data_IF_475819120544
#
_entry.id   IF_475819120544
#
_cell.length_a   1.000
_cell.length_b   1.000
_cell.length_c   1.000
_cell.angle_alpha   90.00
_cell.angle_beta   90.00
_cell.angle_gamma   90.00
#
_symmetry.space_group_name_H-M   'P 1'
#
loop_
_entity.id
_entity.type
_entity.pdbx_description
1 polymer ?
#
# COMPACT_ATOMS: atom_id res chain seq x y z
N UNK A 1 6.69 50.02 -20.64
CA UNK A 1 5.62 49.83 -20.85
C UNK A 1 6.04 49.02 -22.04
N UNK A 2 5.88 47.29 -22.28
CA UNK A 2 5.83 46.43 -21.15
C UNK A 2 4.78 45.11 -21.80
N UNK A 3 5.59 44.53 -21.75
CA UNK A 3 5.02 42.96 -22.62
C UNK A 3 5.20 42.71 -24.27
N UNK A 4 6.07 42.00 -24.54
CA UNK A 4 6.41 40.58 -24.45
C UNK A 4 5.21 39.63 -24.90
N UNK A 5 5.46 38.92 -25.80
CA UNK A 5 5.11 37.29 -25.58
C UNK A 5 4.06 36.69 -26.48
N UNK A 6 4.45 36.14 -27.73
CA UNK A 6 3.65 34.71 -28.31
C UNK A 6 2.50 34.73 -29.04
N UNK A 7 2.62 34.76 -30.15
CA UNK A 7 1.79 33.68 -31.11
C UNK A 7 0.83 33.08 -30.86
N UNK A 8 -0.86 33.99 -31.04
CA UNK A 8 -1.94 33.18 -31.53
C UNK A 8 -2.36 33.57 -33.21
N UNK A 9 -1.58 32.52 -33.86
CA UNK A 9 -1.87 32.56 -35.43
C UNK A 9 -2.76 31.03 -35.39
N UNK A 10 -4.12 31.44 -34.85
CA UNK A 10 -5.14 29.91 -35.38
C UNK A 10 -5.25 29.91 -36.81
N UNK A 11 -4.50 29.26 -37.19
CA UNK A 11 -4.88 29.09 -39.15
C UNK A 11 -3.90 27.40 -39.67
N UNK A 12 -4.41 26.16 -38.83
CA UNK A 12 -4.18 25.21 -39.67
C UNK A 12 -5.79 23.80 -39.68
N UNK A 13 -6.32 24.44 -40.68
CA UNK A 13 -6.83 24.07 -41.95
C UNK A 13 -7.09 22.32 -41.06
N UNK A 14 -8.16 22.22 -41.42
CA UNK A 14 -8.56 20.26 -40.97
C UNK A 14 -8.05 19.17 -42.34
N UNK A 15 -6.77 19.45 -41.81
CA UNK A 15 -6.38 17.61 -42.82
C UNK A 15 -6.28 16.96 -41.77
N UNK A 16 -7.50 16.04 -41.69
CA UNK A 16 -7.57 14.86 -41.40
C UNK A 16 -7.30 13.86 -42.14
N UNK A 17 -6.14 13.27 -41.72
CA UNK A 17 -5.64 11.56 -42.58
C UNK A 17 -6.62 11.08 -42.23
N UNK A 18 -6.66 10.08 -43.62
CA UNK A 18 -7.70 9.07 -43.89
C UNK A 18 -8.17 8.34 -42.76
N UNK A 19 -8.85 7.14 -42.36
CA UNK A 19 -9.18 6.42 -41.41
C UNK A 19 -8.45 5.26 -42.00
N UNK A 20 -7.91 4.41 -41.15
CA UNK A 20 -7.16 3.34 -41.71
C UNK A 20 -8.26 2.41 -42.47
N UNK A 21 -7.38 1.75 -43.28
CA UNK A 21 -8.88 0.44 -44.03
C UNK A 21 -8.87 -0.42 -42.40
N UNK A 22 -10.37 -0.62 -42.93
CA UNK A 22 -10.94 -1.34 -41.61
C UNK A 22 -10.71 -3.19 -41.66
N UNK A 23 -10.46 -4.29 -40.89
CA UNK A 23 -10.02 -5.39 -40.78
C UNK A 23 -10.54 -5.92 -41.86
N UNK A 24 -9.76 -6.75 -42.73
CA UNK A 24 -10.46 -7.18 -43.92
C UNK A 24 -11.30 -8.73 -43.52
N UNK A 25 -12.29 -9.35 -43.96
CA UNK A 25 -12.96 -10.54 -44.22
C UNK A 25 -12.09 -11.59 -43.58
N UNK A 26 -11.58 -12.01 -42.52
CA UNK A 26 -10.78 -13.71 -42.13
C UNK A 26 -11.32 -14.34 -42.80
N UNK A 27 -10.59 -15.51 -43.36
CA UNK A 27 -10.77 -16.88 -43.71
C UNK A 27 -11.99 -17.42 -43.23
N UNK A 28 -13.59 -18.08 -43.88
CA UNK A 28 -14.12 -18.72 -43.67
C UNK A 28 -13.91 -20.10 -42.60
N UNK A 29 -14.73 -19.90 -41.13
CA UNK A 29 -14.41 -21.54 -40.77
C UNK A 29 -14.33 -22.37 -41.00
N UNK A 30 -13.91 -23.11 -40.61
CA UNK A 30 -13.73 -25.03 -41.23
C UNK A 30 -15.15 -25.16 -40.91
N UNK A 31 -15.78 -26.64 -42.12
CA UNK A 31 -16.60 -26.90 -41.93
C UNK A 31 -16.50 -28.52 -40.65
N UNK A 32 -17.62 -28.05 -39.95
CA UNK A 32 -17.23 -28.77 -38.79
C UNK A 32 -17.64 -30.63 -39.17
N UNK A 33 -16.53 -31.44 -38.82
CA UNK A 33 -16.92 -32.51 -39.22
C UNK A 33 -17.36 -33.51 -38.15
N UNK A 34 -18.68 -34.63 -38.19
CA UNK A 34 -19.33 -34.76 -37.30
C UNK A 34 -18.37 -35.58 -35.83
N UNK A 35 -18.87 -34.83 -34.84
CA UNK A 35 -18.27 -35.68 -33.40
C UNK A 35 -18.30 -37.02 -33.24
N UNK A 36 -17.31 -37.93 -33.09
CA UNK A 36 -17.52 -39.12 -32.45
C UNK A 36 -17.94 -39.33 -31.24
N UNK A 37 -18.63 -40.24 -30.87
CA UNK A 37 -19.28 -40.92 -29.77
C UNK A 37 -18.98 -40.81 -28.64
N UNK A 38 -19.23 -40.85 -27.47
CA UNK A 38 -18.77 -40.50 -26.04
C UNK A 38 -17.83 -42.11 -25.82
N UNK A 39 -16.76 -41.70 -25.50
CA UNK A 39 -16.30 -42.94 -25.31
C UNK A 39 -16.78 -42.90 -23.20
N UNK A 40 -17.04 -43.67 -22.74
CA UNK A 40 -17.78 -43.93 -21.37
C UNK A 40 -16.29 -43.64 -20.41
N UNK A 41 -16.44 -42.98 -19.98
CA UNK A 41 -14.89 -42.85 -18.75
C UNK A 41 -15.30 -43.86 -17.80
N UNK A 42 -14.42 -44.23 -16.78
CA UNK A 42 -14.74 -45.03 -16.06
C UNK A 42 -15.22 -44.25 -15.00
N UNK A 43 -15.88 -45.18 -13.67
CA UNK A 43 -16.50 -44.54 -12.79
C UNK A 43 -15.43 -43.97 -11.71
N UNK A 44 -15.96 -43.08 -10.99
CA UNK A 44 -15.12 -42.33 -10.03
C UNK A 44 -14.88 -43.37 -9.28
N UNK A 45 -13.64 -43.45 -8.37
CA UNK A 45 -13.06 -44.20 -7.46
C UNK A 45 -14.81 -43.68 -5.88
N UNK A 46 -15.53 -44.83 -5.02
CA UNK A 46 -15.85 -43.51 -3.69
C UNK A 46 -14.73 -43.16 -2.94
N UNK A 47 -15.14 -42.46 -2.65
CA UNK A 47 -14.43 -41.50 -1.57
C UNK A 47 -13.02 -40.67 -2.06
N UNK A 48 -13.56 -39.64 -3.16
CA UNK A 48 -12.06 -38.54 -2.61
C UNK A 48 -13.35 -37.75 -1.75
N UNK A 49 -12.40 -37.24 -0.79
CA UNK A 49 -12.72 -36.05 0.31
C UNK A 49 -13.35 -34.95 -0.55
N UNK A 50 -14.78 -34.11 -0.47
CA UNK A 50 -14.88 -33.15 -0.93
C UNK A 50 -14.08 -31.87 -0.58
N UNK A 51 -13.97 -31.06 -1.38
CA UNK A 51 -12.91 -30.25 -0.74
C UNK A 51 -13.84 -29.33 0.37
N UNK A 52 -12.95 -28.79 1.47
CA UNK A 52 -13.78 -27.79 2.22
C UNK A 52 -14.46 -26.70 1.89
N UNK A 53 -15.91 -26.43 2.37
CA UNK A 53 -16.64 -25.30 1.93
C UNK A 53 -15.76 -24.00 2.37
N UNK A 54 -15.67 -23.14 1.01
CA UNK A 54 -15.14 -21.94 1.07
C UNK A 54 -15.13 -21.07 2.05
N UNK A 55 -14.46 -20.80 3.02
CA UNK A 55 -15.08 -19.88 4.54
C UNK A 55 -14.32 -20.32 5.48
N UNK A 56 -13.36 -20.90 5.88
CA UNK A 56 -12.33 -21.45 6.86
C UNK A 56 -11.44 -20.75 7.00
N UNK A 57 -11.36 -19.08 7.00
CA UNK A 57 -10.08 -18.60 7.24
C UNK A 57 -9.54 -19.30 8.14
N UNK A 58 -8.27 -20.37 7.74
CA UNK A 58 -7.27 -20.48 8.49
C UNK A 58 -6.87 -19.12 9.71
N UNK A 59 -6.74 -19.80 10.50
CA UNK A 59 -6.55 -19.06 11.95
C UNK A 59 -4.66 -18.55 11.37
N UNK A 60 -4.43 -17.01 10.64
CA UNK A 60 -3.55 -16.62 10.16
C UNK A 60 -2.74 -16.75 10.96
N UNK A 61 -2.15 -18.11 10.99
CA UNK A 61 -0.63 -18.11 12.27
C UNK A 61 0.29 -16.61 12.18
N UNK A 62 0.44 -16.19 13.36
CA UNK A 62 0.70 -14.59 13.28
C UNK A 62 2.11 -15.13 12.64
N UNK A 63 2.39 -14.24 12.06
CA UNK A 63 3.78 -14.04 11.04
C UNK A 63 5.08 -13.93 12.00
N UNK A 64 6.13 -14.46 12.07
CA UNK A 64 7.12 -14.28 12.94
C UNK A 64 6.90 -12.65 13.45
N UNK A 65 6.63 -12.10 14.43
CA UNK A 65 6.42 -10.73 14.65
C UNK A 65 7.82 -10.10 14.82
N UNK A 66 8.13 -9.29 13.75
CA UNK A 66 9.10 -8.56 13.39
C UNK A 66 9.22 -7.68 14.23
N UNK A 67 10.06 -7.05 15.12
CA UNK A 67 10.51 -6.19 15.83
C UNK A 67 9.43 -4.81 15.67
N UNK A 68 8.84 -4.26 17.16
CA UNK A 68 8.20 -3.40 17.54
C UNK A 68 8.13 -2.65 18.17
N UNK A 69 7.90 -1.10 18.20
CA UNK A 69 8.35 -0.10 18.98
C UNK A 69 6.61 0.63 19.37
N UNK A 70 6.53 0.89 20.77
CA UNK A 70 5.45 1.38 21.09
C UNK A 70 6.26 2.59 22.10
N UNK A 71 5.05 4.13 21.44
CA UNK A 71 5.32 4.86 22.09
C UNK A 71 4.09 5.61 23.02
N UNK A 72 3.53 5.85 24.33
CA UNK A 72 2.40 6.22 25.07
C UNK A 72 2.24 7.15 25.56
N UNK A 73 1.60 8.35 25.50
CA UNK A 73 1.65 8.98 26.92
C UNK A 73 0.36 9.24 27.27
N UNK A 74 -0.83 10.14 28.03
CA UNK A 74 -1.89 10.21 28.37
C UNK A 74 -2.81 10.23 27.49
N UNK A 75 -3.04 10.68 26.35
CA UNK A 75 -3.55 11.10 25.39
C UNK A 75 -3.22 10.16 23.84
N UNK A 76 -1.97 10.05 23.55
CA UNK A 76 -1.70 9.76 22.19
C UNK A 76 -0.74 8.89 22.54
N UNK A 77 -0.36 7.83 21.25
CA UNK A 77 0.12 6.50 21.21
C UNK A 77 0.36 6.62 19.18
N UNK A 78 1.89 6.25 19.54
CA UNK A 78 2.42 5.76 18.07
C UNK A 78 3.24 4.68 18.26
N UNK A 79 2.71 3.52 17.35
CA UNK A 79 3.08 2.13 17.17
C UNK A 79 3.64 2.22 15.48
N UNK A 80 4.89 1.34 15.82
CA UNK A 80 5.66 0.77 14.27
C UNK A 80 5.93 -0.82 14.26
N UNK A 81 5.30 -1.43 13.87
CA UNK A 81 5.67 -3.09 13.45
C UNK A 81 5.72 -3.74 12.47
N UNK A 82 5.21 -4.67 12.43
CA UNK A 82 5.02 -5.14 10.47
C UNK A 82 4.15 -4.89 9.72
N UNK A 83 2.92 -4.52 10.58
CA UNK A 83 1.74 -4.04 9.28
C UNK A 83 1.95 -2.44 8.82
N UNK A 84 2.58 -2.23 10.19
CA UNK A 84 2.89 -0.62 9.19
C UNK A 84 2.88 0.63 10.82
N UNK A 85 2.57 1.93 10.69
CA UNK A 85 2.66 2.83 11.49
C UNK A 85 1.28 3.18 11.93
N UNK A 86 1.34 2.89 13.41
CA UNK A 86 -0.10 3.49 13.86
C UNK A 86 -0.33 4.71 14.91
N UNK A 87 -1.17 5.50 15.01
CA UNK A 87 -0.57 7.04 15.68
C UNK A 87 -2.43 7.02 16.35
N UNK A 88 -2.18 7.09 17.53
CA UNK A 88 -3.69 7.53 18.22
C UNK A 88 -3.17 8.97 18.65
N UNK A 89 -4.16 9.74 18.57
CA UNK A 89 -4.09 11.26 18.92
C UNK A 89 -5.59 11.94 19.32
N UNK A 90 -6.22 11.72 20.90
CA UNK A 90 -6.85 12.29 22.01
C UNK A 90 -8.22 12.16 21.56
N UNK A 91 -7.99 10.26 21.01
CA UNK A 91 -8.94 9.56 20.74
C UNK A 91 -9.46 9.38 19.09
N UNK A 92 -8.65 9.72 18.51
CA UNK A 92 -8.45 9.71 16.62
C UNK A 92 -7.45 8.59 16.56
N UNK A 93 -7.69 7.39 16.06
CA UNK A 93 -6.76 6.31 15.53
C UNK A 93 -6.40 6.47 14.14
N UNK A 94 -5.71 6.45 13.29
CA UNK A 94 -5.35 6.40 11.97
C UNK A 94 -3.68 4.99 12.16
N UNK A 95 -3.70 4.24 10.50
CA UNK A 95 -3.35 3.31 10.58
C UNK A 95 -2.42 3.94 9.25
N UNK A 96 -1.55 3.38 8.85
CA UNK A 96 -1.26 3.40 7.64
C UNK A 96 -0.27 2.53 8.13
N UNK A 97 0.06 1.64 6.47
CA UNK A 97 0.13 0.75 5.87
C UNK A 97 1.59 0.94 5.44
N UNK A 98 2.54 -0.19 5.75
CA UNK A 98 4.03 -0.13 4.65
C UNK A 98 3.99 0.93 3.22
N UNK A 99 2.78 -0.11 2.51
CA UNK A 99 2.78 0.14 1.21
C UNK A 99 2.35 1.52 0.59
N UNK A 100 1.44 1.69 1.81
CA UNK A 100 1.04 3.78 1.96
C UNK A 100 2.06 4.32 2.44
N UNK A 101 3.08 4.38 3.61
CA UNK A 101 3.89 4.97 3.50
C UNK A 101 5.41 5.54 2.83
N UNK A 102 5.20 6.57 2.48
CA UNK A 102 6.36 7.53 1.39
C UNK A 102 7.78 7.17 2.21
N UNK A 103 7.51 8.25 3.98
CA UNK A 103 8.60 8.20 4.89
C UNK A 103 8.04 8.02 5.94
N UNK A 104 8.83 7.71 6.75
CA UNK A 104 8.82 8.48 8.09
C UNK A 104 9.50 9.28 9.00
N UNK A 105 9.81 10.27 9.14
CA UNK A 105 10.65 11.31 9.76
C UNK A 105 10.19 10.85 11.73
N UNK A 106 11.18 11.38 12.27
CA UNK A 106 11.02 11.20 13.83
C UNK A 106 12.16 12.81 14.49
N UNK A 107 11.53 13.18 15.53
CA UNK A 107 12.39 14.04 15.79
C UNK A 107 12.15 14.44 17.12
N UNK A 108 12.59 15.16 18.05
CA UNK A 108 12.69 15.37 19.35
C UNK A 108 11.32 16.97 19.04
N UNK A 109 10.49 17.01 20.15
CA UNK A 109 10.55 18.33 20.40
C UNK A 109 11.41 19.37 20.52
N UNK A 110 10.91 20.46 20.03
CA UNK A 110 11.48 21.60 20.45
C UNK A 110 11.99 21.73 21.89
N UNK A 111 11.23 21.78 23.00
CA UNK A 111 11.79 21.34 24.49
C UNK A 111 12.37 20.21 24.60
N UNK A 112 12.26 19.16 23.86
CA UNK A 112 13.05 17.41 24.14
C UNK A 112 12.11 17.06 24.73
N UNK A 113 11.09 17.11 25.13
CA UNK A 113 9.88 16.25 26.21
C UNK A 113 9.04 15.49 25.47
N UNK A 114 9.29 15.23 24.34
CA UNK A 114 8.52 14.62 23.26
C UNK A 114 8.88 13.98 22.04
N UNK A 115 8.77 12.79 21.91
CA UNK A 115 8.61 12.14 20.24
C UNK A 115 7.54 12.93 19.28
N UNK A 116 8.27 13.90 18.54
CA UNK A 116 7.29 13.47 17.34
C UNK A 116 7.78 13.01 15.83
N UNK A 117 6.86 12.16 15.78
CA UNK A 117 7.09 10.86 14.55
C UNK A 117 6.19 11.59 13.77
N UNK A 118 6.22 11.74 11.91
CA UNK A 118 5.52 12.20 11.22
C UNK A 118 5.53 10.83 9.80
N UNK A 119 4.68 10.89 9.55
CA UNK A 119 4.33 10.11 8.09
C UNK A 119 4.38 10.66 7.18
N UNK A 120 4.85 10.26 6.14
CA UNK A 120 4.95 10.93 4.62
C UNK A 120 3.88 9.92 3.84
N UNK A 121 2.50 10.25 3.55
CA UNK A 121 2.15 9.34 2.95
C UNK A 121 1.91 9.24 1.29
N UNK A 122 1.93 8.04 0.36
CA UNK A 122 2.17 7.93 -0.63
C UNK A 122 1.64 9.08 -1.63
N UNK A 123 0.70 9.78 -1.29
CA UNK A 123 -0.17 10.61 -1.91
C UNK A 123 0.11 11.71 -1.68
N UNK A 124 1.17 12.20 -1.07
CA UNK A 124 2.14 13.35 -0.40
C UNK A 124 1.15 13.92 0.83
N UNK A 125 0.14 13.50 1.70
CA UNK A 125 -0.09 13.77 2.64
C UNK A 125 1.11 13.62 4.28
N UNK A 126 0.69 14.66 4.49
CA UNK A 126 1.88 14.84 6.01
C UNK A 126 0.92 14.43 7.45
N UNK A 127 1.25 13.65 7.78
CA UNK A 127 0.50 13.17 9.29
C UNK A 127 1.58 13.16 10.42
N UNK A 128 1.18 14.03 11.57
CA UNK A 128 2.28 13.79 12.49
C UNK A 128 1.60 13.25 13.61
N UNK A 129 1.85 12.67 14.72
CA UNK A 129 1.65 12.23 16.58
C UNK A 129 2.91 12.88 16.96
N UNK A 130 2.34 13.15 18.32
CA UNK A 130 3.29 13.65 18.98
C UNK A 130 2.85 13.14 20.63
N UNK A 131 3.94 12.41 20.88
CA UNK A 131 3.88 11.61 22.20
C UNK A 131 5.01 12.20 23.49
N UNK A 132 4.32 12.37 24.66
CA UNK A 132 5.21 12.66 25.83
C UNK A 132 6.15 11.89 26.84
N UNK A 133 7.28 12.24 26.37
CA UNK A 133 8.08 11.54 26.91
C UNK A 133 8.46 11.70 28.43
N UNK A 134 7.47 11.62 29.75
CA UNK A 134 7.97 11.26 31.31
C UNK A 134 8.44 10.30 31.87
N UNK A 135 9.48 10.17 31.85
CA UNK A 135 10.42 11.31 32.59
C UNK A 135 11.47 11.10 30.97
N UNK A 136 11.84 12.72 30.70
CA UNK A 136 12.65 12.81 29.47
C UNK A 136 13.59 11.96 28.92
N UNK A 137 14.31 11.55 30.21
CA UNK A 137 15.20 9.91 29.44
C UNK A 137 14.26 9.34 28.80
N UNK A 138 12.92 9.03 28.88
CA UNK A 138 12.56 7.53 27.83
C UNK A 138 12.76 8.12 26.24
N UNK A 139 12.77 9.49 26.13
CA UNK A 139 13.11 10.06 24.72
C UNK A 139 14.81 9.35 24.17
N UNK A 140 15.62 9.01 25.30
CA UNK A 140 16.94 8.41 24.46
C UNK A 140 16.86 7.38 24.28
N UNK A 141 16.02 6.62 25.36
CA UNK A 141 15.41 4.97 24.63
C UNK A 141 14.90 5.17 23.47
N UNK A 142 13.76 5.76 23.27
CA UNK A 142 12.87 5.59 22.26
C UNK A 142 13.69 5.85 20.80
N UNK A 143 14.28 6.92 20.54
CA UNK A 143 15.48 7.07 19.49
C UNK A 143 16.36 5.73 18.72
N UNK A 144 17.04 5.22 19.71
CA UNK A 144 17.88 3.94 19.09
C UNK A 144 16.61 2.80 18.74
N UNK A 145 15.69 2.95 19.73
CA UNK A 145 14.98 1.74 19.29
C UNK A 145 13.54 1.83 18.17
N UNK A 146 13.51 2.68 17.95
CA UNK A 146 12.60 3.52 16.76
C UNK A 146 13.56 3.58 15.65
N UNK A 147 15.01 4.04 15.66
CA UNK A 147 15.81 3.92 14.34
C UNK A 147 16.12 2.43 13.85
N UNK A 148 15.98 1.63 14.96
CA UNK A 148 16.13 0.26 14.57
C UNK A 148 14.98 -0.56 14.06
N UNK A 149 13.42 0.03 14.61
CA UNK A 149 12.57 -0.97 13.89
C UNK A 149 12.03 -0.34 12.62
N UNK A 150 12.72 1.02 12.70
CA UNK A 150 12.79 1.62 11.01
C UNK A 150 13.54 1.23 10.07
N UNK A 151 15.02 0.44 10.43
CA UNK A 151 15.63 0.14 9.65
C UNK A 151 15.05 -1.45 9.08
N UNK A 152 14.42 -1.95 10.22
CA UNK A 152 13.94 -3.27 9.68
C UNK A 152 13.07 -3.33 8.64
N UNK A 153 12.12 -2.51 9.05
CA UNK A 153 10.55 -2.35 7.87
C UNK A 153 11.53 -1.39 6.80
N UNK A 154 12.12 -0.80 6.82
CA UNK A 154 12.22 -0.03 5.73
C UNK A 154 13.94 -0.18 5.46
N UNK A 155 14.48 -0.66 4.89
CA UNK A 155 15.77 -0.36 4.67
C UNK A 155 16.11 0.46 3.61
N UNK A 156 16.49 1.75 4.11
CA UNK A 156 16.76 3.50 3.07
C UNK A 156 17.54 2.58 2.18
N UNK A 157 16.93 2.60 0.96
CA UNK A 157 17.02 1.86 -0.59
C UNK A 157 18.19 3.53 -1.12
#
# INVERSE_FOLDING_TARGET
MGGLLLARENRRMTEQPPPPPGPGFGPPPPQYAPAPPPQYAPAPPPHAPAPPPYGQALPQQPAPAGPDFLAVDKRNAVVVDASGVAFESSGLSIEFRWPEIRSVHYRASPNGKALMVAVIHMDGRFFECVVEAKPRSRLQEWFPQLAWVLGHYRPMG
#
